data_IF_885709275555
#
_entry.id   IF_885709275555
#
_cell.length_a   1.000
_cell.length_b   1.000
_cell.length_c   1.000
_cell.angle_alpha   90.00
_cell.angle_beta   90.00
_cell.angle_gamma   90.00
#
_symmetry.space_group_name_H-M   'P 1'
#
loop_
_entity.id
_entity.type
_entity.pdbx_description
1 polymer ?
#
# COMPACT_ATOMS: atom_id res chain seq x y z
N UNK A 1 -9.52 19.49 24.45
CA UNK A 1 -9.19 20.33 25.31
C UNK A 1 -8.20 20.79 25.54
N UNK A 2 -7.03 21.74 24.86
CA UNK A 2 -5.91 21.77 24.58
C UNK A 2 -5.30 23.40 25.96
N UNK A 3 -5.05 23.05 27.13
CA UNK A 3 -4.95 24.84 27.59
C UNK A 3 -4.33 25.35 27.27
N UNK A 4 -5.13 26.27 27.12
CA UNK A 4 -5.00 27.87 26.11
C UNK A 4 -3.96 28.86 26.80
N UNK A 5 -2.59 28.70 26.33
CA UNK A 5 -1.69 28.95 27.03
C UNK A 5 -1.46 30.68 26.77
N UNK A 6 -1.73 31.70 27.18
CA UNK A 6 -1.47 33.06 27.21
C UNK A 6 -0.60 33.25 26.80
N UNK A 7 0.06 33.98 25.65
CA UNK A 7 0.93 34.00 25.13
C UNK A 7 2.16 35.45 26.09
N UNK A 8 1.23 36.08 26.65
CA UNK A 8 1.50 36.91 27.41
C UNK A 8 1.65 36.95 28.99
N UNK A 9 2.03 35.10 29.00
CA UNK A 9 2.40 35.43 30.86
C UNK A 9 3.32 35.85 31.66
N UNK A 10 3.87 36.44 32.36
CA UNK A 10 5.14 37.14 32.82
C UNK A 10 5.87 34.94 33.38
N UNK A 11 7.02 35.63 32.68
CA UNK A 11 7.88 33.98 32.73
C UNK A 11 8.27 34.03 34.47
N UNK A 12 8.10 32.85 35.13
CA UNK A 12 8.82 32.32 36.32
C UNK A 12 10.20 31.88 36.29
N UNK A 13 11.27 32.98 36.86
CA UNK A 13 12.27 31.50 37.47
C UNK A 13 12.43 30.85 38.69
N UNK A 14 12.56 29.56 37.84
CA UNK A 14 13.10 28.42 39.11
C UNK A 14 14.41 28.08 38.81
N UNK A 15 14.82 27.82 40.28
CA UNK A 15 16.57 27.03 40.06
C UNK A 15 16.13 25.70 40.80
N UNK A 16 16.82 24.75 40.64
CA UNK A 16 17.24 23.62 41.16
C UNK A 16 18.28 23.26 41.27
N UNK A 17 18.85 22.67 42.41
CA UNK A 17 20.39 22.14 42.72
C UNK A 17 20.03 20.75 43.23
N UNK A 18 20.81 20.17 42.58
CA UNK A 18 21.26 18.15 42.71
C UNK A 18 22.55 18.45 43.23
N UNK A 19 22.56 17.37 44.29
CA UNK A 19 23.94 16.24 43.85
C UNK A 19 23.40 15.18 43.17
N UNK A 20 24.96 15.36 42.49
CA UNK A 20 25.05 14.55 41.39
C UNK A 20 26.26 13.31 41.87
N UNK A 21 26.79 12.97 42.82
CA UNK A 21 27.22 12.15 43.68
C UNK A 21 26.33 10.92 44.08
N UNK A 22 25.34 11.69 44.79
CA UNK A 22 24.29 11.29 45.70
C UNK A 22 23.15 10.94 44.97
N UNK A 23 22.83 11.58 43.76
CA UNK A 23 21.14 11.57 43.15
C UNK A 23 20.25 11.91 43.71
N UNK A 24 20.48 13.15 44.97
CA UNK A 24 19.64 13.87 45.56
C UNK A 24 19.05 15.16 44.87
N UNK A 25 17.71 15.25 45.12
CA UNK A 25 17.29 16.96 45.04
C UNK A 25 17.87 17.44 46.20
N UNK A 26 18.61 18.38 45.76
CA UNK A 26 19.08 19.28 47.67
C UNK A 26 17.94 20.31 47.62
N UNK A 27 17.18 21.14 46.51
CA UNK A 27 16.65 22.17 46.59
C UNK A 27 15.50 22.82 45.23
N UNK A 28 14.65 23.17 45.18
CA UNK A 28 13.67 23.81 44.46
C UNK A 28 13.24 24.93 44.97
N UNK A 29 13.27 26.11 44.09
CA UNK A 29 13.30 27.50 44.67
C UNK A 29 12.35 28.00 43.43
N UNK A 30 11.71 28.59 43.53
CA UNK A 30 10.90 29.88 42.55
C UNK A 30 10.68 31.26 43.15
N UNK A 31 11.63 31.76 42.34
CA UNK A 31 11.88 33.81 42.73
C UNK A 31 11.11 34.58 42.40
N UNK A 32 10.54 33.84 41.20
CA UNK A 32 9.16 35.09 41.11
C UNK A 32 7.67 34.88 41.38
N UNK A 33 7.33 34.18 42.60
CA UNK A 33 6.26 33.49 43.26
C UNK A 33 5.85 33.89 44.69
N UNK A 34 5.00 34.60 44.73
CA UNK A 34 4.67 35.22 46.23
C UNK A 34 4.29 33.72 46.74
N UNK A 35 4.11 32.68 46.57
CA UNK A 35 3.89 31.33 46.83
C UNK A 35 5.62 30.62 47.33
N UNK A 36 6.65 31.32 47.07
CA UNK A 36 7.48 30.54 46.81
C UNK A 36 8.21 30.19 48.25
N UNK A 37 8.04 30.50 49.29
CA UNK A 37 8.62 29.70 50.68
C UNK A 37 7.31 28.57 51.42
N UNK A 38 6.32 28.30 50.70
CA UNK A 38 5.09 27.46 50.81
C UNK A 38 4.95 26.81 50.41
N UNK A 39 6.07 26.54 49.26
CA UNK A 39 5.74 25.11 47.86
C UNK A 39 4.80 25.98 46.87
N UNK A 40 5.08 26.62 45.24
CA UNK A 40 4.41 26.89 44.58
C UNK A 40 4.56 25.94 43.46
N UNK A 41 3.11 26.05 42.43
CA UNK A 41 2.95 25.54 41.46
C UNK A 41 4.61 25.42 40.66
N UNK A 42 4.92 26.43 40.39
CA UNK A 42 6.06 26.58 39.36
C UNK A 42 7.63 25.38 39.46
N UNK A 43 7.63 25.71 40.67
CA UNK A 43 8.40 24.59 41.47
C UNK A 43 8.53 23.25 41.25
N UNK A 44 6.86 22.81 41.69
CA UNK A 44 6.63 21.31 41.18
C UNK A 44 6.54 21.03 39.87
N UNK A 45 5.73 21.72 39.19
CA UNK A 45 6.10 22.00 37.73
C UNK A 45 7.31 21.42 37.13
N UNK A 46 8.20 22.09 37.56
CA UNK A 46 9.64 22.18 36.88
C UNK A 46 10.34 21.01 37.33
N UNK A 47 10.50 20.64 39.04
CA UNK A 47 10.39 19.43 39.40
C UNK A 47 9.97 17.93 38.58
N UNK A 48 8.97 17.98 38.53
CA UNK A 48 8.00 17.00 37.60
C UNK A 48 8.57 17.11 35.74
N UNK A 49 9.34 18.30 35.38
CA UNK A 49 9.33 18.04 33.93
C UNK A 49 11.31 17.71 34.32
N UNK A 50 11.31 17.98 34.92
CA UNK A 50 13.49 17.24 35.34
C UNK A 50 13.11 15.72 35.35
N UNK A 51 12.18 15.30 36.06
CA UNK A 51 12.04 14.00 36.54
C UNK A 51 11.58 12.99 35.17
N UNK A 52 10.66 13.58 34.37
CA UNK A 52 10.34 13.27 33.12
C UNK A 52 11.53 13.04 31.95
N UNK A 53 12.23 14.43 32.00
CA UNK A 53 13.42 14.31 31.20
C UNK A 53 14.27 13.56 31.85
N UNK A 54 14.53 12.95 32.69
CA UNK A 54 15.66 11.92 33.41
C UNK A 54 15.63 10.75 32.79
N UNK A 55 14.05 10.28 32.38
CA UNK A 55 13.57 9.14 31.86
C UNK A 55 13.60 9.11 30.64
N UNK A 56 14.05 9.93 29.75
CA UNK A 56 14.15 9.67 28.74
C UNK A 56 15.54 9.38 28.05
N UNK A 57 15.15 8.13 26.95
CA UNK A 57 16.74 7.69 26.91
C UNK A 57 16.99 8.72 26.23
N UNK A 58 18.81 8.32 26.11
CA UNK A 58 19.84 9.33 25.84
C UNK A 58 19.36 9.54 24.19
N UNK A 59 19.88 10.71 23.72
CA UNK A 59 20.22 10.83 22.60
C UNK A 59 20.60 10.07 21.46
N UNK A 60 21.88 9.18 22.29
CA UNK A 60 22.68 7.93 21.20
C UNK A 60 21.71 6.59 21.76
N UNK A 61 20.46 6.61 22.94
CA UNK A 61 20.19 5.30 23.06
C UNK A 61 18.56 5.03 21.68
N UNK A 62 18.18 6.54 21.58
CA UNK A 62 16.97 6.44 20.57
C UNK A 62 17.85 6.18 19.10
N UNK A 63 17.26 5.31 18.39
CA UNK A 63 17.30 4.93 16.93
C UNK A 63 16.67 6.20 16.00
N UNK A 64 17.76 6.87 15.89
CA UNK A 64 17.44 8.05 15.29
C UNK A 64 16.05 8.07 13.92
N UNK A 65 14.93 8.88 14.24
CA UNK A 65 13.90 8.84 13.17
C UNK A 65 13.85 9.30 12.03
N UNK A 66 15.16 10.73 11.97
CA UNK A 66 16.24 11.05 11.05
C UNK A 66 16.73 10.43 10.19
N UNK A 67 16.93 9.40 10.80
CA UNK A 67 18.22 8.55 10.13
C UNK A 67 17.61 8.16 8.39
N UNK A 68 18.50 8.51 7.89
CA UNK A 68 18.36 9.18 6.63
C UNK A 68 17.86 7.44 5.80
N UNK A 69 16.88 6.87 5.39
CA UNK A 69 16.35 5.19 5.18
C UNK A 69 17.68 4.81 3.90
N UNK A 70 18.05 3.84 3.88
CA UNK A 70 19.51 3.49 2.97
C UNK A 70 18.68 3.61 1.63
N UNK A 71 17.07 3.88 1.30
CA UNK A 71 16.62 4.08 0.14
C UNK A 71 16.70 5.67 -0.59
N UNK A 72 16.93 6.45 0.64
CA UNK A 72 17.52 7.58 0.55
C UNK A 72 18.90 8.14 -0.49
N UNK A 73 19.81 6.75 -0.47
CA UNK A 73 20.89 6.88 -0.92
C UNK A 73 21.27 6.36 -2.68
N UNK A 74 20.01 5.99 -3.02
CA UNK A 74 19.44 5.56 -4.39
C UNK A 74 19.69 6.73 -5.02
N UNK A 75 20.15 6.76 -6.38
CA UNK A 75 20.11 8.02 -7.76
C UNK A 75 21.51 8.97 -7.01
N UNK A 76 22.02 9.16 -6.07
CA UNK A 76 23.14 9.53 -5.44
C UNK A 76 24.19 8.59 -5.76
N UNK A 77 24.77 7.81 -5.03
CA UNK A 77 25.43 6.78 -4.37
C UNK A 77 25.38 5.48 -5.52
N UNK A 78 24.12 5.09 -5.00
CA UNK A 78 23.58 3.62 -5.53
C UNK A 78 22.57 3.81 -6.58
N UNK A 79 23.52 3.76 -7.90
CA UNK A 79 22.16 3.58 -9.28
C UNK A 79 20.81 2.97 -8.94
N UNK A 80 21.08 1.62 -8.52
CA UNK A 80 19.81 1.07 -8.50
C UNK A 80 19.90 0.38 -7.23
N UNK A 81 18.61 -0.22 -6.23
CA UNK A 81 18.83 -1.29 -5.40
C UNK A 81 17.64 -2.41 -5.68
N UNK A 82 18.46 -3.76 -6.09
CA UNK A 82 17.82 -4.83 -6.61
C UNK A 82 16.91 -5.59 -5.24
N UNK A 83 15.76 -5.77 -5.82
CA UNK A 83 14.96 -6.86 -4.58
C UNK A 83 15.80 -7.62 -3.65
N UNK A 84 16.66 -8.35 -4.83
CA UNK A 84 17.73 -9.41 -3.14
C UNK A 84 18.10 -8.32 -2.42
N UNK A 85 18.23 -7.12 -2.39
CA UNK A 85 18.86 -6.38 -1.74
C UNK A 85 18.45 -5.75 -0.32
N UNK A 86 17.21 -6.01 -0.65
CA UNK A 86 15.70 -4.99 0.39
C UNK A 86 15.81 -6.32 1.69
N UNK A 87 16.09 -7.48 1.02
CA UNK A 87 15.51 -8.78 1.93
C UNK A 87 17.00 -9.28 2.80
N UNK A 88 17.44 -8.75 3.69
CA UNK A 88 18.14 -9.75 4.51
C UNK A 88 17.71 -10.89 5.19
N UNK A 89 16.55 -11.17 5.17
CA UNK A 89 16.37 -13.04 5.68
C UNK A 89 15.29 -12.93 4.32
N UNK A 90 15.22 -14.24 3.92
CA UNK A 90 14.11 -14.91 3.72
C UNK A 90 13.49 -15.15 4.93
N UNK A 91 12.36 -14.90 5.75
CA UNK A 91 11.63 -15.48 6.15
C UNK A 91 10.73 -16.46 4.67
N UNK A 92 11.18 -17.78 4.70
CA UNK A 92 10.44 -18.61 4.39
C UNK A 92 9.13 -18.41 5.18
N UNK A 93 8.26 -17.68 5.36
CA UNK A 93 7.00 -17.69 5.80
C UNK A 93 6.29 -19.13 5.39
N UNK A 94 6.49 -20.08 6.24
CA UNK A 94 5.31 -21.05 6.05
C UNK A 94 4.33 -21.18 5.00
N UNK A 95 4.35 -21.86 4.04
CA UNK A 95 3.60 -21.98 3.36
C UNK A 95 2.03 -22.14 3.45
N UNK A 96 1.87 -21.21 4.92
CA UNK A 96 0.84 -21.65 5.90
C UNK A 96 -0.41 -20.39 5.54
N UNK A 97 -1.37 -21.02 4.04
CA UNK A 97 -2.55 -20.38 3.41
C UNK A 97 -3.95 -20.55 4.33
N UNK A 98 -3.40 -21.06 6.02
CA UNK A 98 -4.39 -20.89 6.66
C UNK A 98 -5.70 -19.69 6.83
N UNK A 99 -4.49 -18.47 6.64
CA UNK A 99 -5.48 -16.95 6.90
C UNK A 99 -6.17 -16.95 5.40
N UNK A 100 -5.55 -17.53 4.37
CA UNK A 100 -5.84 -17.22 2.80
C UNK A 100 -7.37 -17.82 2.93
N UNK A 101 -7.02 -19.42 3.19
CA UNK A 101 -7.91 -20.15 3.64
C UNK A 101 -9.30 -19.48 4.22
N UNK A 102 -9.26 -19.11 5.70
CA UNK A 102 -10.18 -18.89 6.53
C UNK A 102 -10.66 -17.51 5.47
N UNK A 103 -10.05 -16.77 5.09
CA UNK A 103 -10.85 -15.59 4.64
C UNK A 103 -11.75 -15.63 3.38
N UNK A 104 -11.21 -16.79 2.74
CA UNK A 104 -11.85 -17.30 1.26
C UNK A 104 -13.45 -17.81 1.41
N UNK A 105 -13.18 -18.76 2.78
CA UNK A 105 -14.37 -19.13 2.99
C UNK A 105 -15.68 -18.08 3.90
N UNK A 106 -15.17 -16.89 4.96
CA UNK A 106 -15.96 -16.29 5.74
C UNK A 106 -16.31 -15.14 4.51
N UNK A 107 -15.27 -14.89 3.33
CA UNK A 107 -15.94 -14.12 2.45
C UNK A 107 -16.75 -14.37 2.01
N UNK A 108 -16.82 -16.08 1.41
CA UNK A 108 -18.34 -17.21 0.60
C UNK A 108 -19.40 -17.16 2.10
N UNK A 109 -19.13 -17.22 3.04
CA UNK A 109 -20.03 -17.18 3.85
C UNK A 109 -21.22 -15.70 4.23
N UNK A 110 -20.60 -15.14 3.98
CA UNK A 110 -20.75 -13.61 3.92
C UNK A 110 -21.48 -12.98 2.42
N UNK A 111 -21.50 -13.74 1.50
CA UNK A 111 -21.37 -13.66 0.46
C UNK A 111 -21.03 -12.22 -0.28
N UNK A 112 -19.69 -11.66 0.21
CA UNK A 112 -19.02 -10.67 -0.58
C UNK A 112 -18.97 -10.83 -1.82
N UNK A 113 -19.46 -10.09 -2.93
CA UNK A 113 -19.40 -10.15 -4.21
C UNK A 113 -18.65 -9.02 -4.85
N UNK A 114 -18.03 -8.14 -3.61
CA UNK A 114 -17.37 -6.95 -4.28
C UNK A 114 -15.71 -7.36 -3.68
N UNK A 115 -15.28 -8.37 -3.98
CA UNK A 115 -13.74 -8.16 -3.58
C UNK A 115 -13.32 -9.35 -4.57
N UNK A 116 -11.58 -8.77 -5.21
CA UNK A 116 -11.22 -9.14 -6.45
C UNK A 116 -10.75 -10.33 -5.82
N UNK A 117 -10.37 -10.89 -4.72
CA UNK A 117 -9.68 -11.84 -4.70
C UNK A 117 -10.62 -13.11 -4.72
N UNK A 118 -11.83 -12.95 -4.16
CA UNK A 118 -12.66 -13.92 -4.59
C UNK A 118 -13.03 -14.25 -5.53
N UNK A 119 -13.33 -13.15 -6.52
CA UNK A 119 -13.51 -13.17 -8.06
C UNK A 119 -12.77 -14.35 -8.97
N UNK A 120 -11.29 -14.76 -8.52
CA UNK A 120 -10.56 -15.12 -9.13
C UNK A 120 -10.03 -17.01 -8.49
N UNK A 121 -11.46 -17.01 -7.45
CA UNK A 121 -11.23 -18.53 -6.80
C UNK A 121 -11.78 -19.19 -8.14
N UNK A 122 -11.48 -20.63 -7.55
CA UNK A 122 -12.27 -22.13 -8.77
C UNK A 122 -13.91 -21.89 -8.46
N UNK A 123 -14.10 -21.38 -7.48
CA UNK A 123 -16.35 -21.83 -7.11
C UNK A 123 -16.62 -20.22 -7.52
N UNK A 124 -16.21 -19.27 -7.81
CA UNK A 124 -16.28 -17.95 -8.21
C UNK A 124 -17.42 -18.56 -9.29
N UNK A 125 -18.72 -17.85 -9.24
CA UNK A 125 -20.09 -18.05 -10.26
C UNK A 125 -20.03 -16.79 -11.23
N UNK A 126 -19.36 -16.59 -12.40
CA UNK A 126 -18.96 -15.77 -12.97
C UNK A 126 -20.55 -15.64 -13.40
N UNK A 127 -20.85 -14.22 -13.69
CA UNK A 127 -21.97 -14.03 -15.28
C UNK A 127 -22.00 -14.21 -16.59
N UNK A 128 -22.52 -15.27 -17.24
CA UNK A 128 -22.82 -15.71 -18.61
C UNK A 128 -21.24 -15.25 -19.54
N UNK A 129 -21.27 -13.74 -19.20
CA UNK A 129 -20.19 -12.63 -20.02
C UNK A 129 -19.27 -12.96 -19.57
N UNK A 130 -19.34 -12.66 -17.95
CA UNK A 130 -17.74 -12.70 -17.32
C UNK A 130 -17.06 -14.06 -17.42
N UNK A 131 -17.71 -15.29 -17.79
CA UNK A 131 -17.12 -16.73 -18.19
C UNK A 131 -15.84 -16.30 -19.54
N UNK A 132 -16.30 -15.81 -20.23
CA UNK A 132 -15.10 -15.19 -21.71
C UNK A 132 -14.28 -14.21 -20.96
N UNK A 133 -14.16 -14.38 -19.65
CA UNK A 133 -12.88 -13.78 -19.47
C UNK A 133 -11.72 -14.39 -19.36
N UNK A 134 -10.13 -14.03 -20.09
CA UNK A 134 -8.93 -14.71 -19.87
C UNK A 134 -9.08 -15.62 -18.91
N UNK A 135 -8.68 -15.11 -17.50
CA UNK A 135 -8.78 -15.75 -16.23
C UNK A 135 -9.62 -17.11 -16.19
N UNK A 136 -11.17 -16.94 -16.49
CA UNK A 136 -11.76 -17.96 -16.29
C UNK A 136 -11.69 -18.76 -16.94
N UNK A 137 -11.38 -18.50 -18.32
CA UNK A 137 -11.03 -19.75 -19.53
C UNK A 137 -10.09 -20.63 -19.13
N UNK A 138 -9.01 -19.98 -18.46
CA UNK A 138 -7.70 -20.67 -18.08
C UNK A 138 -8.36 -21.79 -16.65
N UNK A 139 -8.96 -21.26 -16.05
CA UNK A 139 -9.65 -21.60 -15.03
C UNK A 139 -10.49 -22.79 -15.19
N UNK A 140 -11.37 -23.07 -16.09
CA UNK A 140 -12.03 -23.49 -16.74
C UNK A 140 -11.37 -24.91 -17.27
N UNK A 141 -10.68 -24.52 -18.39
CA UNK A 141 -9.47 -25.62 -18.98
C UNK A 141 -8.60 -26.17 -18.47
N UNK A 142 -8.02 -25.29 -17.79
CA UNK A 142 -6.42 -26.09 -17.10
C UNK A 142 -5.21 -26.57 -17.97
N UNK A 143 -5.78 -25.87 -18.99
CA UNK A 143 -4.60 -27.03 -20.32
C UNK A 143 -3.55 -26.08 -20.34
N UNK A 144 -2.74 -26.57 -20.75
CA UNK A 144 -1.13 -26.49 -21.27
C UNK A 144 -0.89 -25.96 -22.36
N UNK A 145 -1.42 -26.84 -23.35
CA UNK A 145 -1.29 -26.85 -24.77
C UNK A 145 -2.04 -25.65 -25.39
N UNK A 146 -1.67 -24.86 -26.13
CA UNK A 146 -2.29 -23.29 -26.70
C UNK A 146 -3.54 -24.05 -27.63
N UNK A 147 -3.19 -24.95 -28.59
CA UNK A 147 -3.76 -25.46 -29.56
C UNK A 147 -5.22 -26.27 -28.97
N UNK A 148 -5.12 -27.18 -27.77
CA UNK A 148 -6.37 -27.81 -26.91
C UNK A 148 -6.84 -26.97 -26.23
N UNK A 149 -6.42 -25.40 -25.79
CA UNK A 149 -6.95 -24.85 -25.05
C UNK A 149 -8.03 -23.93 -26.15
N UNK A 150 -7.46 -23.77 -27.01
CA UNK A 150 -8.43 -22.97 -28.16
C UNK A 150 -9.47 -24.19 -28.93
N UNK A 151 -8.82 -24.78 -28.91
CA UNK A 151 -10.03 -25.73 -29.39
C UNK A 151 -11.42 -26.16 -28.14
N UNK A 152 -11.10 -26.04 -27.23
CA UNK A 152 -11.83 -26.12 -26.35
C UNK A 152 -12.90 -25.05 -26.39
N UNK A 153 -12.45 -23.52 -26.04
CA UNK A 153 -12.87 -22.65 -25.82
C UNK A 153 -13.88 -22.10 -27.12
N UNK A 154 -15.33 -22.80 -26.47
CA UNK A 154 -16.80 -22.38 -27.57
C UNK A 154 -17.15 -20.95 -27.11
N UNK A 155 -17.08 -20.37 -28.18
CA UNK A 155 -17.52 -18.51 -28.20
C UNK A 155 -18.65 -18.78 -29.02
N UNK A 156 -20.09 -18.63 -28.53
CA UNK A 156 -21.39 -18.65 -29.25
C UNK A 156 -21.46 -17.32 -29.85
N UNK A 157 -22.14 -17.44 -31.05
CA UNK A 157 -23.08 -16.00 -32.03
C UNK A 157 -23.64 -14.62 -30.81
N UNK A 158 -24.62 -15.59 -30.00
CA UNK A 158 -25.80 -15.22 -29.06
C UNK A 158 -24.84 -14.42 -27.56
N UNK A 159 -23.59 -15.36 -27.30
CA UNK A 159 -23.00 -14.80 -26.34
C UNK A 159 -22.00 -13.84 -26.92
N UNK A 160 -21.34 -13.56 -28.19
CA UNK A 160 -20.61 -12.36 -28.55
C UNK A 160 -21.68 -10.91 -28.45
N UNK A 161 -23.22 -11.13 -29.34
CA UNK A 161 -23.88 -10.38 -28.99
C UNK A 161 -24.30 -9.75 -27.77
N UNK A 162 -24.63 -10.22 -26.70
CA UNK A 162 -24.81 -10.33 -25.63
C UNK A 162 -23.51 -9.26 -25.22
N UNK A 163 -22.16 -9.74 -24.85
CA UNK A 163 -20.89 -8.91 -24.73
C UNK A 163 -20.95 -7.65 -24.95
N UNK A 164 -21.22 -7.55 -26.52
CA UNK A 164 -21.67 -5.97 -27.25
C UNK A 164 -22.50 -5.09 -26.53
N UNK A 165 -23.72 -5.92 -26.44
CA UNK A 165 -24.53 -5.29 -25.84
C UNK A 165 -23.93 -4.14 -24.53
N UNK A 166 -24.02 -5.39 -23.60
CA UNK A 166 -23.25 -4.86 -22.44
C UNK A 166 -21.98 -4.19 -21.89
N UNK A 167 -20.98 -4.29 -22.95
CA UNK A 167 -19.53 -3.41 -23.44
C UNK A 167 -20.06 -2.31 -24.36
N UNK A 168 -21.41 -1.58 -24.37
CA UNK A 168 -21.74 -0.90 -25.43
C UNK A 168 -20.53 0.75 -25.38
N UNK A 169 -20.89 1.03 -23.63
CA UNK A 169 -20.20 1.94 -23.04
C UNK A 169 -18.51 1.78 -22.77
N UNK A 170 -18.22 0.90 -23.63
CA UNK A 170 -16.84 0.86 -23.61
C UNK A 170 -15.76 1.09 -22.16
N UNK A 171 -14.80 2.20 -22.71
CA UNK A 171 -14.03 2.82 -21.39
C UNK A 171 -14.49 2.86 -19.97
N UNK A 172 -15.86 2.98 -20.34
CA UNK A 172 -16.85 2.87 -18.61
C UNK A 172 -17.24 1.79 -18.09
N UNK A 173 -17.16 1.14 -18.95
CA UNK A 173 -17.40 -0.32 -18.58
C UNK A 173 -16.24 -1.25 -17.91
N UNK A 174 -16.21 -1.80 -16.81
CA UNK A 174 -15.58 -2.77 -15.86
C UNK A 174 -15.25 -4.07 -17.01
N UNK A 175 -16.25 -4.77 -17.46
CA UNK A 175 -16.33 -5.96 -17.91
C UNK A 175 -15.61 -5.83 -19.56
N UNK A 176 -15.51 -4.48 -20.42
CA UNK A 176 -14.94 -3.95 -21.33
C UNK A 176 -13.25 -4.16 -20.66
N UNK A 177 -13.03 -3.77 -19.71
CA UNK A 177 -11.64 -3.78 -19.32
C UNK A 177 -11.20 -5.23 -19.24
N UNK A 178 -12.09 -6.11 -18.42
CA UNK A 178 -11.72 -7.43 -17.95
C UNK A 178 -11.94 -8.53 -20.00
N UNK A 179 -12.48 -8.03 -20.29
CA UNK A 179 -12.29 -8.86 -21.76
C UNK A 179 -11.60 -8.46 -22.93
N UNK A 180 -10.72 -7.44 -22.56
CA UNK A 180 -10.08 -7.31 -23.30
C UNK A 180 -8.05 -7.91 -22.42
N UNK A 181 -8.05 -8.21 -21.18
CA UNK A 181 -6.99 -8.52 -20.38
C UNK A 181 -6.72 -10.02 -21.01
N UNK A 182 -5.47 -9.79 -21.10
CA UNK A 182 -5.03 -11.78 -22.09
C UNK A 182 -4.98 -11.32 -23.70
N UNK A 183 -5.97 -10.62 -24.33
CA UNK A 183 -6.42 -10.87 -26.06
C UNK A 183 -5.60 -9.83 -26.19
N UNK A 184 -5.46 -10.27 -27.98
CA UNK A 184 -4.97 -8.83 -28.74
C UNK A 184 -5.93 -8.58 -29.27
N UNK A 185 -5.84 -7.02 -28.99
CA UNK A 185 -6.74 -6.18 -29.19
C UNK A 185 -6.59 -5.36 -31.43
N UNK A 186 -7.60 -4.73 -31.73
CA UNK A 186 -7.26 -4.34 -32.94
C UNK A 186 -6.09 -3.46 -32.93
N UNK A 187 -6.03 -2.63 -32.15
CA UNK A 187 -5.08 -1.46 -32.49
C UNK A 187 -3.83 -1.95 -31.56
N UNK A 188 -3.44 -3.44 -31.08
CA UNK A 188 -2.28 -3.66 -31.45
C UNK A 188 -1.63 -5.21 -31.82
N UNK A 189 -2.98 -5.40 -33.07
CA UNK A 189 -2.51 -6.40 -34.08
C UNK A 189 -1.07 -6.28 -34.45
N UNK A 190 -0.39 -5.32 -35.57
CA UNK A 190 0.14 -4.65 -35.97
C UNK A 190 1.85 -4.50 -34.78
N UNK A 191 1.45 -4.27 -33.75
CA UNK A 191 2.61 -4.37 -33.19
C UNK A 191 3.33 -5.64 -32.99
N UNK A 192 1.99 -6.52 -32.49
CA UNK A 192 2.40 -7.89 -32.34
C UNK A 192 2.67 -8.61 -32.90
N UNK A 193 2.08 -8.16 -34.41
CA UNK A 193 2.69 -8.95 -35.98
C UNK A 193 4.32 -9.39 -36.02
N UNK A 194 4.50 -7.73 -35.83
CA UNK A 194 6.22 -7.68 -36.14
C UNK A 194 7.01 -7.39 -34.64
N UNK A 195 6.42 -8.06 -33.50
CA UNK A 195 7.34 -8.07 -32.05
C UNK A 195 8.35 -9.49 -32.67
N UNK A 196 9.46 -9.52 -32.02
CA UNK A 196 10.23 -10.54 -32.17
C UNK A 196 10.77 -11.00 -30.44
N UNK A 197 10.11 -10.02 -29.67
CA UNK A 197 10.72 -10.39 -28.21
C UNK A 197 9.46 -11.45 -27.80
N UNK A 198 9.43 -12.34 -27.00
CA UNK A 198 9.04 -13.21 -26.48
C UNK A 198 8.35 -12.35 -24.78
N UNK A 199 8.70 -11.13 -24.31
CA UNK A 199 8.60 -10.82 -22.88
C UNK A 199 8.84 -9.58 -23.03
N UNK A 200 8.40 -8.41 -22.85
CA UNK A 200 7.92 -6.99 -22.50
C UNK A 200 6.99 -6.17 -22.86
N UNK A 201 7.22 -4.74 -22.57
CA UNK A 201 6.08 -3.58 -22.65
C UNK A 201 4.74 -3.86 -23.39
N UNK A 202 4.98 -4.68 -24.31
CA UNK A 202 3.83 -4.96 -25.91
C UNK A 202 3.42 -6.24 -24.91
N UNK A 203 3.63 -7.67 -24.40
CA UNK A 203 3.05 -8.10 -23.44
C UNK A 203 2.30 -7.82 -22.08
N UNK A 204 3.17 -6.84 -21.91
CA UNK A 204 2.65 -6.24 -20.23
C UNK A 204 1.42 -5.44 -20.71
N UNK A 205 1.18 -4.54 -21.89
CA UNK A 205 0.06 -4.09 -22.26
C UNK A 205 -1.47 -4.75 -22.36
N UNK A 206 -0.93 -6.10 -22.94
CA UNK A 206 -1.54 -6.92 -23.83
C UNK A 206 -2.17 -7.54 -22.14
N UNK A 207 -1.87 -8.04 -20.95
CA UNK A 207 -2.16 -8.46 -19.81
C UNK A 207 -2.53 -7.25 -18.89
N UNK A 208 -2.99 -5.86 -19.13
CA UNK A 208 -3.28 -4.81 -18.58
C UNK A 208 -2.42 -3.81 -17.91
N UNK A 209 -1.56 -3.66 -18.32
CA UNK A 209 -0.67 -2.63 -18.32
C UNK A 209 -0.65 -1.26 -18.99
N UNK A 210 -0.93 -0.15 -18.07
CA UNK A 210 -1.11 0.93 -18.69
C UNK A 210 -0.16 2.17 -18.70
N UNK A 211 -0.34 2.48 -19.99
CA UNK A 211 0.73 4.18 -20.08
C UNK A 211 -0.04 5.07 -19.96
N UNK A 212 1.35 6.00 -19.35
CA UNK A 212 0.32 7.43 -18.46
C UNK A 212 -0.07 7.97 -19.50
N UNK A 213 -1.13 8.81 -18.90
CA UNK A 213 -1.89 9.43 -19.82
C UNK A 213 -1.36 11.05 -20.46
N UNK A 214 -0.82 10.83 -22.02
CA UNK A 214 0.08 11.57 -22.66
C UNK A 214 -1.04 13.16 -23.31
N UNK A 215 -0.57 14.08 -22.98
CA UNK A 215 -1.52 15.58 -23.92
C UNK A 215 -1.92 15.51 -24.84
N UNK A 216 -1.42 14.44 -25.88
CA UNK A 216 -2.21 13.79 -27.18
C UNK A 216 -3.35 12.59 -27.00
N UNK A 217 -3.07 12.36 -26.30
CA UNK A 217 -4.43 10.76 -26.21
C UNK A 217 -5.49 11.79 -25.03
N UNK A 218 -5.44 12.58 -24.39
CA UNK A 218 -6.32 13.71 -23.19
C UNK A 218 -7.33 14.60 -24.47
N UNK A 219 -6.40 14.83 -25.70
CA UNK A 219 -6.76 16.11 -26.71
C UNK A 219 -7.64 14.57 -27.64
N UNK A 220 -7.82 13.56 -28.03
CA UNK A 220 -8.32 12.23 -28.98
C UNK A 220 -9.59 12.30 -28.32
N UNK A 221 -9.96 12.39 -26.81
CA UNK A 221 -11.39 12.42 -26.21
C UNK A 221 -11.99 13.01 -26.11
N UNK A 222 -11.68 14.17 -26.50
CA UNK A 222 -12.55 16.07 -26.84
C UNK A 222 -13.67 15.56 -27.86
#
# INVERSE_FOLDING_TARGET
MCPEHKVHAKLYGCTLIIDEEDDVIVSVVCEDCVASRGGCKHAIAFLFWVHRRSEEPSCTSTECYWKKSKLSRVGSTLKSITTKQLSKSSPLLPANNIVLTKFIEEGRKRKVHDCELLRYQPNYSPSETEALSMHQLMLKYKEKCVDTFLSNVIITTALIEKVKEETIEQSKSNLWFELRYGRITASKAYEVSRCKTADGTLVSLILGGKIPETKHMKRGCA
#
